data_IF_217852258699
#
_entry.id   IF_217852258699
#
_cell.length_a   1.000
_cell.length_b   1.000
_cell.length_c   1.000
_cell.angle_alpha   90.00
_cell.angle_beta   90.00
_cell.angle_gamma   90.00
#
_symmetry.space_group_name_H-M   'P 1'
#
loop_
_entity.id
_entity.type
_entity.pdbx_description
1 polymer ?
#
# COMPACT_ATOMS: atom_id res chain seq x y z
N UNK A 1 14.28 19.93 -3.91
CA UNK A 1 14.67 18.91 -5.17
C UNK A 1 13.06 18.98 -6.04
N UNK A 2 12.27 18.62 -6.76
CA UNK A 2 11.34 17.99 -6.82
C UNK A 2 11.76 17.04 -7.01
N UNK A 3 10.56 16.54 -6.42
CA UNK A 3 11.14 14.46 -6.73
C UNK A 3 9.85 14.34 -7.78
N UNK A 4 10.66 14.46 -8.55
CA UNK A 4 9.54 14.00 -10.37
C UNK A 4 8.84 12.76 -9.81
N UNK A 5 7.16 13.00 -9.37
CA UNK A 5 6.22 12.42 -9.52
C UNK A 5 6.31 11.28 -10.53
N UNK A 6 6.85 9.59 -10.84
CA UNK A 6 6.82 9.35 -11.59
C UNK A 6 4.80 8.67 -11.21
N UNK A 7 3.97 8.75 -12.06
CA UNK A 7 2.87 7.99 -11.91
C UNK A 7 3.26 7.16 -13.05
N UNK A 8 2.50 5.52 -11.29
CA UNK A 8 2.81 4.75 -11.98
C UNK A 8 1.44 3.96 -12.79
N UNK A 9 1.21 3.57 -14.14
CA UNK A 9 -0.13 3.50 -15.07
C UNK A 9 -0.11 2.05 -15.01
N UNK A 10 0.29 0.87 -14.60
CA UNK A 10 0.16 -0.28 -14.57
C UNK A 10 0.26 -0.96 -13.56
N UNK A 11 -0.43 -2.04 -13.39
CA UNK A 11 -0.64 -2.61 -12.05
C UNK A 11 0.81 -3.30 -12.05
N UNK A 12 1.43 -3.89 -13.21
CA UNK A 12 2.99 -4.77 -12.63
C UNK A 12 3.97 -3.91 -12.56
N UNK A 13 4.11 -2.67 -13.15
CA UNK A 13 4.99 -1.51 -12.59
C UNK A 13 5.19 -1.10 -11.35
N UNK A 14 3.61 -1.28 -10.70
CA UNK A 14 3.00 -0.66 -9.54
C UNK A 14 4.06 -1.82 -8.38
N UNK A 15 3.43 -3.08 -8.85
CA UNK A 15 3.63 -4.26 -8.12
C UNK A 15 5.34 -4.43 -7.86
N UNK A 16 6.37 -3.76 -8.88
CA UNK A 16 7.78 -4.28 -8.74
C UNK A 16 8.11 -2.81 -8.44
N UNK A 17 7.84 -1.92 -8.27
CA UNK A 17 8.22 0.00 -7.62
C UNK A 17 8.00 -0.73 -6.09
N UNK A 18 6.90 -1.04 -5.83
CA UNK A 18 6.22 -1.44 -4.23
C UNK A 18 7.59 -2.27 -3.66
N UNK A 19 7.73 -3.81 -4.49
CA UNK A 19 8.63 -4.51 -4.44
C UNK A 19 9.91 -4.28 -3.66
N UNK A 20 10.35 -3.19 -5.09
CA UNK A 20 11.67 -2.59 -4.59
C UNK A 20 11.81 -1.66 -3.28
N UNK A 21 10.74 -0.63 -3.27
CA UNK A 21 11.14 0.03 -1.89
C UNK A 21 10.78 -0.92 -0.68
N UNK A 22 10.39 -2.03 -0.84
CA UNK A 22 9.87 -2.51 0.64
C UNK A 22 11.37 -3.52 0.58
N UNK A 23 12.22 -3.94 -0.23
CA UNK A 23 13.45 -4.56 0.25
C UNK A 23 14.53 -3.70 0.54
N UNK A 24 14.55 -2.35 -0.50
CA UNK A 24 15.49 -1.27 0.19
C UNK A 24 15.20 -1.13 1.61
N UNK A 25 14.25 -1.53 2.45
CA UNK A 25 14.18 -1.13 3.73
C UNK A 25 15.10 -2.22 5.20
N UNK A 26 15.31 -3.55 4.47
CA UNK A 26 16.03 -4.05 5.02
C UNK A 26 15.38 -4.68 6.14
N UNK A 27 14.39 -5.14 6.00
CA UNK A 27 13.37 -5.27 6.93
C UNK A 27 13.83 -6.92 7.26
N UNK A 28 13.25 -7.66 8.91
CA UNK A 28 13.12 -9.19 8.87
C UNK A 28 12.25 -9.65 7.98
N UNK A 29 12.43 -10.92 7.40
CA UNK A 29 11.66 -11.48 6.46
C UNK A 29 10.16 -11.80 6.91
N UNK A 30 9.75 -11.87 8.17
CA UNK A 30 8.30 -11.93 8.28
C UNK A 30 7.51 -10.09 8.33
N UNK A 31 8.60 -8.85 8.87
CA UNK A 31 7.50 -8.10 8.47
C UNK A 31 7.71 -7.78 7.12
N UNK A 32 8.54 -8.23 6.25
CA UNK A 32 8.96 -7.47 5.34
C UNK A 32 7.16 -8.41 3.99
N UNK A 33 7.42 -9.70 4.26
CA UNK A 33 6.29 -10.73 4.18
C UNK A 33 5.06 -9.49 4.22
N UNK A 34 4.70 -9.85 5.85
CA UNK A 34 3.23 -9.12 5.59
C UNK A 34 2.79 -7.32 5.43
N UNK A 35 4.26 -6.86 5.33
CA UNK A 35 4.17 -5.07 4.50
C UNK A 35 3.73 -5.73 3.02
N UNK A 36 4.49 -6.56 2.31
CA UNK A 36 4.37 -6.23 0.88
C UNK A 36 2.91 -7.33 0.73
N UNK A 37 2.56 -8.48 1.40
CA UNK A 37 1.32 -8.78 1.44
C UNK A 37 0.34 -7.50 1.25
N UNK A 38 -0.30 -6.64 2.40
CA UNK A 38 -0.32 -5.31 2.69
C UNK A 38 -0.74 -4.72 1.20
N UNK A 39 0.01 -4.32 1.32
CA UNK A 39 0.57 -3.59 -0.19
C UNK A 39 0.11 -3.92 -1.30
N UNK A 40 0.15 -5.18 -1.47
CA UNK A 40 -0.58 -6.11 -2.73
C UNK A 40 -1.61 -5.91 -2.86
N UNK A 41 -1.94 -5.99 -1.84
CA UNK A 41 -3.62 -6.19 -2.01
C UNK A 41 -3.99 -4.57 -2.38
N UNK A 42 -3.75 -3.19 -1.90
CA UNK A 42 -4.21 -1.68 -2.58
C UNK A 42 -3.81 -2.07 -3.84
N UNK A 43 -2.55 -2.29 -4.08
CA UNK A 43 -2.23 -2.75 -5.74
C UNK A 43 -3.45 -2.96 -6.54
N UNK A 44 -3.41 -4.35 -6.41
CA UNK A 44 -4.35 -5.08 -7.03
C UNK A 44 -5.81 -4.77 -6.61
N UNK A 45 -6.32 -4.22 -6.00
CA UNK A 45 -7.61 -3.21 -5.83
C UNK A 45 -7.65 -2.00 -6.25
N UNK A 46 -6.55 -1.46 -6.85
CA UNK A 46 -6.65 -0.11 -7.62
C UNK A 46 -7.64 -0.09 -8.64
N UNK A 47 -8.33 0.57 -8.88
CA UNK A 47 -8.86 1.16 -10.01
C UNK A 47 -7.73 1.79 -10.67
N UNK A 48 -7.02 1.25 -12.14
CA UNK A 48 -6.07 1.76 -12.86
C UNK A 48 -6.53 3.08 -13.67
N UNK A 49 -7.50 3.11 -14.03
CA UNK A 49 -8.10 3.88 -14.77
C UNK A 49 -8.71 5.26 -14.08
N UNK A 50 -8.70 5.45 -12.67
CA UNK A 50 -8.57 6.63 -11.53
C UNK A 50 -8.05 6.39 -10.72
N UNK A 51 -7.53 5.42 -9.98
CA UNK A 51 -6.29 5.65 -9.24
C UNK A 51 -6.99 5.14 -7.70
N UNK A 52 -8.09 5.04 -7.83
CA UNK A 52 -8.70 4.86 -6.47
C UNK A 52 -9.16 3.88 -5.96
N UNK A 53 -9.02 3.33 -4.72
CA UNK A 53 -9.12 1.77 -4.24
C UNK A 53 -10.44 1.77 -3.06
N UNK A 54 -11.67 1.06 -3.71
CA UNK A 54 -13.03 1.05 -2.68
C UNK A 54 -13.09 -0.51 -2.59
N UNK A 55 -13.76 -0.49 -1.26
CA UNK A 55 -14.12 -1.91 -0.34
C UNK A 55 -13.39 -2.52 0.23
N UNK A 56 -12.05 -2.18 0.36
CA UNK A 56 -10.76 -2.59 1.25
C UNK A 56 -11.05 -1.75 2.89
N UNK A 57 -11.48 -2.57 3.45
CA UNK A 57 -11.16 -2.27 5.01
C UNK A 57 -10.09 -2.57 5.71
N UNK A 58 -9.59 -2.03 6.49
CA UNK A 58 -8.45 -2.07 7.67
C UNK A 58 -8.27 -3.72 8.01
N UNK A 59 -9.61 -4.20 8.37
CA UNK A 59 -9.66 -5.71 8.63
C UNK A 59 -9.33 -6.44 7.58
N UNK A 60 -9.84 -6.34 6.20
CA UNK A 60 -9.68 -7.06 4.75
C UNK A 60 -7.91 -6.86 4.80
N UNK A 61 -7.38 -5.76 5.09
CA UNK A 61 -5.78 -5.54 4.24
C UNK A 61 -4.96 -6.61 5.66
N UNK A 62 -5.74 -6.24 6.80
CA UNK A 62 -4.62 -6.59 8.26
C UNK A 62 -4.83 -8.42 8.15
N UNK A 63 -5.91 -9.09 7.51
CA UNK A 63 -6.60 -10.86 7.08
C UNK A 63 -5.03 -11.08 6.11
N UNK A 64 -4.78 -10.23 5.18
CA UNK A 64 -3.98 -10.22 4.20
C UNK A 64 -2.50 -10.44 4.35
N UNK A 65 -2.16 -9.36 5.38
CA UNK A 65 -0.51 -9.18 5.93
C UNK A 65 -0.48 -10.43 7.42
N UNK A 66 -1.37 -11.59 8.14
CA UNK A 66 -1.71 -11.97 9.24
C UNK A 66 -1.42 -10.57 9.96
N UNK A 67 -2.22 -9.36 10.27
CA UNK A 67 -1.60 -8.47 11.38
C UNK A 67 -2.65 -7.87 11.64
N UNK A 68 -2.49 -7.11 12.61
CA UNK A 68 -3.64 -6.18 13.23
C UNK A 68 -4.04 -4.98 12.71
N UNK A 69 -5.19 -4.60 12.96
CA UNK A 69 -5.70 -3.18 12.37
C UNK A 69 -4.14 -2.00 12.50
N UNK A 70 -4.02 -1.78 13.33
CA UNK A 70 -3.13 -0.92 14.04
C UNK A 70 -1.65 -0.91 13.06
N UNK A 71 -1.16 -2.34 12.73
CA UNK A 71 0.27 -2.23 11.73
C UNK A 71 -0.23 -2.08 10.41
N UNK A 72 -1.85 -2.19 10.10
CA UNK A 72 -2.49 -1.75 8.81
C UNK A 72 -2.31 0.07 8.38
N UNK A 73 -2.70 0.87 9.46
CA UNK A 73 -2.40 2.13 9.65
C UNK A 73 -0.78 2.40 9.61
N UNK A 74 -0.18 1.75 10.12
CA UNK A 74 1.38 1.81 9.65
C UNK A 74 1.48 1.58 8.26
N UNK A 75 1.47 0.88 7.98
CA UNK A 75 1.55 0.40 6.19
C UNK A 75 1.35 1.42 5.60
N UNK A 76 0.03 1.86 5.87
CA UNK A 76 -0.60 3.10 4.97
C UNK A 76 0.02 4.92 4.76
N UNK A 77 0.48 4.97 6.59
CA UNK A 77 1.12 6.51 6.89
C UNK A 77 2.71 6.13 5.97
N UNK A 78 3.36 4.85 6.13
CA UNK A 78 4.52 4.34 5.47
C UNK A 78 4.28 5.10 3.82
N UNK A 79 3.11 3.85 3.40
CA UNK A 79 2.74 4.33 2.06
C UNK A 79 2.87 5.58 1.54
N UNK A 80 1.87 6.56 2.81
CA UNK A 80 1.56 7.93 2.19
C UNK A 80 3.51 8.65 2.35
N UNK A 81 3.93 8.17 3.53
CA UNK A 81 5.01 8.68 3.35
C UNK A 81 5.95 8.60 2.20
N UNK A 82 6.14 7.47 1.88
CA UNK A 82 6.59 7.11 0.27
C UNK A 82 6.34 7.65 -1.26
N UNK A 83 5.12 8.58 -0.94
CA UNK A 83 4.25 8.81 -1.58
C UNK A 83 4.02 8.26 -3.04
N UNK A 84 3.04 6.55 -2.21
CA UNK A 84 2.43 5.69 -3.38
C UNK A 84 0.89 6.07 -3.16
N UNK A 85 0.30 6.15 -1.26
CA UNK A 85 -1.10 6.87 -1.20
C UNK A 85 -0.70 8.37 -1.31
N UNK A 86 -1.56 9.22 -1.63
CA UNK A 86 -1.92 10.40 -1.82
C UNK A 86 -3.18 10.63 -0.90
N UNK A 87 -3.99 10.26 -0.57
CA UNK A 87 -5.09 10.16 0.01
C UNK A 87 -5.72 8.88 0.96
N UNK A 88 -5.93 8.91 2.49
CA UNK A 88 -6.52 7.78 3.01
C UNK A 88 -7.65 8.46 3.42
N UNK A 89 -9.03 8.53 3.22
CA UNK A 89 -10.52 8.48 3.62
C UNK A 89 -10.74 7.40 4.54
N UNK A 90 -10.79 7.46 6.00
CA UNK A 90 -12.37 6.41 6.41
C UNK A 90 -13.31 6.91 5.88
N UNK A 91 -13.93 5.54 5.36
CA UNK A 91 -15.44 5.64 4.59
C UNK A 91 -16.26 6.15 5.75
N UNK A 92 -17.24 7.12 5.08
CA UNK A 92 -18.29 7.60 6.30
C UNK A 92 -18.91 6.80 6.81
N UNK A 93 -18.48 6.85 8.33
CA UNK A 93 -19.27 5.86 9.15
C UNK A 93 -20.65 6.51 9.49
N UNK A 94 -21.64 6.67 8.79
CA UNK A 94 -22.98 6.44 9.19
C UNK A 94 -23.28 6.26 9.83
#
# INVERSE_FOLDING_TARGET
MDREYRVLTAQREALDYVARLVDDEEWRSDKRRSWSAILRRLVCHMDWETGLITGLTTQRLGAAGDRAERTVSRVLAWARDRGLLVVVEPGASA
#
